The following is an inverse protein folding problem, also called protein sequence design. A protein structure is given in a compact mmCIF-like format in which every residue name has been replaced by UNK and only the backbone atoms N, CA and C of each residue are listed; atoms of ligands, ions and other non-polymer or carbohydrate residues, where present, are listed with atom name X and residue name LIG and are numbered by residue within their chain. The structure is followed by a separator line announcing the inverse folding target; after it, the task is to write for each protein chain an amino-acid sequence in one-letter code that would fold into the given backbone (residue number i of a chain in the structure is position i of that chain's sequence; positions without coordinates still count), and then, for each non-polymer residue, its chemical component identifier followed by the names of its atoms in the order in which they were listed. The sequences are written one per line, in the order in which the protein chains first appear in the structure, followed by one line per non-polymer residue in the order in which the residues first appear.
data_IF_907645336134
#
_entry.id   IF_907645336134
#
_cell.length_a   1.000
_cell.length_b   1.000
_cell.length_c   1.000
_cell.angle_alpha   90.00
_cell.angle_beta   90.00
_cell.angle_gamma   90.00
#
_symmetry.space_group_name_H-M   'P 1'
#
loop_
_entity.id
_entity.type
_entity.pdbx_description
1 polymer ?
#
# COMPACT_ATOMS: atom_id res chain seq x y z
N UNK A 1 49.58 -18.01 -32.14
CA UNK A 1 48.85 -17.66 -31.43
C UNK A 1 47.96 -16.59 -31.93
N UNK A 2 46.79 -16.74 -32.25
CA UNK A 2 45.55 -15.99 -33.01
C UNK A 2 44.59 -16.04 -32.43
N UNK A 3 44.11 -14.90 -31.89
CA UNK A 3 43.17 -14.66 -31.64
C UNK A 3 41.87 -14.95 -32.53
N UNK A 4 41.14 -15.26 -31.44
CA UNK A 4 39.36 -15.55 -32.78
C UNK A 4 39.04 -14.36 -32.32
N UNK A 5 38.05 -13.55 -32.77
CA UNK A 5 37.32 -12.58 -32.20
C UNK A 5 35.97 -13.47 -32.96
N UNK A 6 34.88 -13.91 -32.35
CA UNK A 6 33.50 -14.40 -32.41
C UNK A 6 32.37 -12.96 -32.55
N UNK A 7 32.48 -12.81 -34.24
CA UNK A 7 31.82 -11.80 -34.54
C UNK A 7 30.25 -12.43 -34.58
N UNK A 8 29.27 -11.87 -33.93
CA UNK A 8 28.14 -12.39 -33.35
C UNK A 8 27.53 -11.67 -34.46
N UNK A 9 27.15 -11.91 -36.37
CA UNK A 9 26.40 -11.63 -36.97
C UNK A 9 24.66 -12.05 -36.71
N UNK A 10 24.14 -11.13 -36.22
CA UNK A 10 22.64 -11.47 -36.29
C UNK A 10 22.21 -11.34 -37.77
N UNK A 11 21.40 -12.67 -38.31
CA UNK A 11 20.99 -13.29 -38.56
C UNK A 11 19.89 -11.83 -39.16
N UNK A 12 19.57 -11.41 -40.83
CA UNK A 12 18.31 -10.97 -40.90
C UNK A 12 17.14 -11.38 -41.83
N UNK A 13 17.35 -12.63 -41.84
CA UNK A 13 16.42 -13.95 -42.34
C UNK A 13 14.88 -14.11 -41.83
N UNK A 14 14.65 -13.27 -40.84
CA UNK A 14 13.03 -12.94 -40.53
C UNK A 14 12.33 -12.62 -40.79
N UNK A 15 12.16 -12.16 -41.89
CA UNK A 15 11.34 -10.84 -42.96
C UNK A 15 10.83 -11.56 -44.37
N UNK A 16 10.62 -12.39 -44.81
CA UNK A 16 9.86 -12.97 -45.96
C UNK A 16 9.51 -14.68 -45.73
N UNK A 17 8.66 -14.81 -44.90
CA UNK A 17 7.69 -15.91 -45.32
C UNK A 17 6.20 -15.78 -45.14
N UNK A 18 5.47 -15.12 -45.50
CA UNK A 18 3.68 -15.06 -45.34
C UNK A 18 3.35 -15.49 -46.58
N UNK A 19 3.87 -16.43 -46.96
CA UNK A 19 3.30 -17.01 -48.77
C UNK A 19 1.68 -16.95 -48.66
N UNK A 20 1.55 -16.49 -49.92
CA UNK A 20 -0.22 -16.14 -50.75
C UNK A 20 -0.11 -17.92 -50.52
N UNK A 21 -1.18 -18.19 -49.96
CA UNK A 21 -2.06 -19.14 -50.42
C UNK A 21 -2.97 -18.70 -50.81
N UNK A 22 -2.82 -18.82 -52.50
CA UNK A 22 -4.26 -18.77 -53.52
C UNK A 22 -5.38 -20.66 -53.82
N UNK A 23 -6.83 -20.18 -53.15
CA UNK A 23 -7.22 -21.03 -52.68
C UNK A 23 -8.70 -20.42 -53.27
N UNK A 24 -8.96 -20.08 -54.08
CA UNK A 24 -10.39 -19.77 -54.57
C UNK A 24 -11.40 -20.91 -54.39
N UNK A 25 -12.79 -20.89 -53.83
CA UNK A 25 -14.15 -21.67 -53.98
C UNK A 25 -14.49 -20.92 -55.05
N UNK A 26 -15.54 -22.10 -56.20
CA UNK A 26 -16.15 -21.63 -57.26
C UNK A 26 -17.41 -20.08 -56.55
N UNK A 27 -17.61 -20.00 -57.87
CA UNK A 27 -19.11 -19.16 -57.98
C UNK A 27 -20.38 -20.41 -58.15
N UNK A 28 -21.11 -20.46 -57.14
CA UNK A 28 -22.42 -20.64 -57.12
C UNK A 28 -23.71 -19.37 -57.54
N UNK A 29 -24.73 -19.87 -58.42
CA UNK A 29 -25.19 -18.66 -59.02
C UNK A 29 -26.77 -18.14 -58.08
N UNK A 30 -27.52 -17.20 -57.60
CA UNK A 30 -28.44 -16.91 -57.99
C UNK A 30 -29.72 -17.70 -57.24
N UNK A 31 -30.21 -16.93 -56.34
CA UNK A 31 -31.69 -16.91 -56.08
C UNK A 31 -32.09 -15.56 -55.53
N UNK A 32 -32.62 -14.69 -56.24
CA UNK A 32 -33.60 -13.93 -56.10
C UNK A 32 -34.48 -13.64 -55.12
N UNK A 33 -35.13 -12.87 -54.29
CA UNK A 33 -36.31 -12.56 -53.01
C UNK A 33 -35.68 -11.12 -52.36
N UNK A 34 -36.33 -9.95 -53.37
CA UNK A 34 -36.52 -9.10 -52.83
C UNK A 34 -38.27 -8.36 -53.16
N UNK A 35 -39.28 -7.66 -52.62
CA UNK A 35 -38.60 -6.64 -51.26
C UNK A 35 -40.16 -6.48 -50.54
N UNK A 36 -39.91 -5.73 -49.41
CA UNK A 36 -40.97 -4.74 -48.64
C UNK A 36 -39.84 -4.12 -47.49
N UNK A 37 -39.69 -2.67 -47.62
CA UNK A 37 -40.89 -1.70 -47.81
C UNK A 37 -41.17 -1.66 -46.75
N UNK A 38 -40.49 -0.89 -45.55
CA UNK A 38 -41.60 -0.01 -44.37
C UNK A 38 -40.45 0.97 -43.98
N UNK A 39 -41.67 2.11 -44.37
CA UNK A 39 -40.78 3.82 -43.97
C UNK A 39 -41.34 4.23 -42.95
N UNK A 40 -40.48 4.77 -42.15
CA UNK A 40 -40.65 5.69 -40.98
C UNK A 40 -40.32 6.70 -40.62
N UNK A 41 -40.61 7.43 -41.17
CA UNK A 41 -40.32 9.37 -40.27
C UNK A 41 -40.19 9.68 -38.75
N UNK A 42 -39.73 10.21 -38.26
CA UNK A 42 -40.10 11.00 -37.19
C UNK A 42 -38.79 11.71 -36.68
N UNK A 43 -37.78 12.76 -37.09
CA UNK A 43 -38.34 13.96 -36.82
C UNK A 43 -37.87 14.41 -35.01
N UNK A 44 -37.20 15.10 -34.70
CA UNK A 44 -36.97 16.32 -33.50
C UNK A 44 -35.67 16.06 -32.68
N UNK A 45 -34.70 17.41 -33.04
CA UNK A 45 -34.93 18.41 -31.99
C UNK A 45 -34.26 18.01 -30.83
N UNK A 46 -33.33 18.78 -30.13
CA UNK A 46 -33.37 20.03 -30.04
C UNK A 46 -31.42 20.18 -29.48
N UNK A 47 -30.59 21.27 -29.89
CA UNK A 47 -29.83 22.04 -28.76
C UNK A 47 -30.04 22.27 -27.84
N UNK A 48 -29.54 22.10 -26.69
CA UNK A 48 -29.03 22.85 -26.05
C UNK A 48 -27.59 22.93 -25.43
N UNK A 49 -26.91 24.09 -26.21
CA UNK A 49 -25.89 24.88 -25.45
C UNK A 49 -25.88 25.52 -23.95
N UNK A 50 -25.80 24.84 -22.77
CA UNK A 50 -25.60 25.68 -21.86
C UNK A 50 -24.00 26.49 -21.46
N UNK A 51 -24.02 27.18 -21.49
CA UNK A 51 -22.93 28.41 -21.16
C UNK A 51 -22.20 28.48 -19.75
N UNK A 52 -21.86 27.56 -18.69
CA UNK A 52 -21.60 27.91 -17.50
C UNK A 52 -20.28 28.99 -17.63
N UNK A 53 -20.39 29.91 -17.66
CA UNK A 53 -19.85 31.30 -16.99
C UNK A 53 -19.75 31.31 -15.74
N UNK A 54 -18.81 30.42 -14.93
CA UNK A 54 -18.76 30.27 -13.66
C UNK A 54 -17.37 30.92 -13.52
N UNK A 55 -17.11 32.59 -13.01
CA UNK A 55 -16.00 33.65 -12.53
C UNK A 55 -15.74 32.76 -11.26
N UNK A 56 -14.68 31.83 -11.54
CA UNK A 56 -13.83 31.05 -10.01
C UNK A 56 -13.06 32.17 -10.15
N UNK A 57 -13.70 33.53 -8.34
CA UNK A 57 -12.83 34.41 -7.63
C UNK A 57 -12.11 32.66 -7.33
N UNK A 58 -10.36 33.51 -7.62
CA UNK A 58 -9.25 33.06 -7.40
C UNK A 58 -8.47 33.23 -5.61
N UNK A 59 -9.13 32.43 -4.94
CA UNK A 59 -9.37 32.36 -3.77
C UNK A 59 -7.52 31.77 -3.05
N UNK A 60 -6.79 33.29 -3.33
CA UNK A 60 -5.22 33.33 -2.89
C UNK A 60 -5.26 32.71 -1.74
N UNK A 61 -5.23 31.05 -1.55
CA UNK A 61 -4.43 30.58 -0.47
C UNK A 61 -3.20 30.96 0.02
N UNK A 62 -3.42 31.74 1.56
CA UNK A 62 -1.53 32.12 1.56
C UNK A 62 -0.99 30.81 1.82
N UNK A 63 0.48 30.65 0.87
CA UNK A 63 1.36 29.99 1.15
C UNK A 63 1.81 29.89 2.25
N UNK A 64 1.07 28.98 2.99
CA UNK A 64 1.35 28.70 4.29
C UNK A 64 2.95 27.76 3.91
N UNK A 65 3.69 28.24 3.83
CA UNK A 65 4.86 27.99 4.40
C UNK A 65 4.74 26.92 5.89
N UNK A 66 4.33 25.26 5.74
CA UNK A 66 4.42 24.78 6.64
C UNK A 66 5.59 24.06 6.87
N UNK A 67 6.46 25.09 7.97
CA UNK A 67 7.33 24.84 8.57
C UNK A 67 5.97 23.90 10.01
N UNK A 68 6.00 22.12 9.64
CA UNK A 68 6.16 21.29 10.55
C UNK A 68 6.52 21.58 11.78
N UNK A 69 6.93 22.73 11.96
CA UNK A 69 7.53 22.77 13.44
C UNK A 69 6.25 22.59 14.54
N UNK A 70 6.76 20.89 15.66
CA UNK A 70 5.99 20.93 16.32
C UNK A 70 5.91 21.19 17.71
N UNK A 71 4.78 22.32 17.58
CA UNK A 71 4.61 23.37 18.85
C UNK A 71 4.46 22.40 19.70
N UNK A 72 5.06 21.42 20.67
CA UNK A 72 4.58 21.26 21.74
C UNK A 72 4.81 21.98 22.49
N UNK A 73 4.10 22.96 23.08
CA UNK A 73 3.31 23.65 24.19
C UNK A 73 3.83 23.24 25.09
N UNK A 74 5.47 23.14 25.31
CA UNK A 74 5.62 22.47 26.88
C UNK A 74 5.20 23.65 27.62
N UNK A 75 3.97 23.34 28.15
CA UNK A 75 3.96 24.40 29.15
C UNK A 75 4.31 23.94 30.62
N UNK A 76 5.43 24.94 30.71
CA UNK A 76 6.44 25.14 31.76
C UNK A 76 5.33 25.12 33.29
N UNK A 77 5.04 24.28 33.50
CA UNK A 77 4.98 24.12 35.20
C UNK A 77 5.81 24.31 35.74
N UNK A 78 6.39 25.12 36.64
CA UNK A 78 6.90 25.26 37.85
C UNK A 78 7.24 24.22 38.64
N UNK A 79 8.58 23.28 38.41
CA UNK A 79 8.65 21.79 39.02
C UNK A 79 8.72 22.68 40.74
N UNK A 80 8.43 22.60 41.78
CA UNK A 80 8.48 22.30 43.34
C UNK A 80 10.16 21.56 43.55
N UNK A 81 10.49 22.05 44.53
CA UNK A 81 11.49 21.07 44.96
C UNK A 81 11.80 20.29 45.97
N UNK A 82 11.05 18.79 45.30
CA UNK A 82 11.19 17.39 46.05
C UNK A 82 11.98 16.82 45.93
N UNK A 83 13.14 17.09 47.22
CA UNK A 83 14.19 16.05 47.26
C UNK A 83 14.02 14.72 47.97
N UNK A 84 13.88 14.01 46.87
CA UNK A 84 13.66 12.48 46.83
C UNK A 84 14.91 11.87 46.49
N UNK A 85 15.88 11.19 47.25
CA UNK A 85 17.47 10.33 46.84
C UNK A 85 17.05 9.81 46.03
N UNK A 86 17.20 10.09 44.40
CA UNK A 86 17.17 9.24 43.36
C UNK A 86 17.93 7.61 43.11
N UNK A 87 17.18 6.89 43.38
CA UNK A 87 17.71 5.29 42.96
C UNK A 87 18.19 4.97 41.55
N UNK A 88 19.64 5.77 41.62
CA UNK A 88 20.10 5.61 39.76
C UNK A 88 20.00 3.98 40.05
N UNK A 89 18.63 3.06 39.10
CA UNK A 89 19.06 1.74 38.88
C UNK A 89 19.88 1.69 37.82
N UNK A 90 20.53 0.76 37.55
CA UNK A 90 21.62 1.05 36.27
C UNK A 90 20.31 0.51 34.80
N UNK A 91 21.00 1.90 34.24
CA UNK A 91 19.97 1.89 32.62
C UNK A 91 20.33 0.42 32.30
N UNK A 92 19.53 -0.26 31.71
CA UNK A 92 19.76 -1.36 31.42
C UNK A 92 20.81 -1.21 29.81
N UNK A 93 22.03 -1.26 30.10
CA UNK A 93 23.39 -0.75 28.51
C UNK A 93 22.19 -2.18 27.41
N UNK A 94 22.04 -1.01 26.44
CA UNK A 94 21.73 -1.32 25.38
C UNK A 94 22.80 -2.77 24.98
N UNK A 95 22.63 -3.76 24.49
CA UNK A 95 23.17 -4.69 23.97
C UNK A 95 24.21 -4.01 22.96
N UNK A 96 25.55 -4.12 22.68
CA UNK A 96 26.28 -3.45 21.52
C UNK A 96 25.81 -4.11 20.16
N UNK A 97 25.86 -2.90 19.62
CA UNK A 97 25.38 -3.23 17.88
C UNK A 97 26.98 -4.60 17.69
N UNK A 98 26.31 -5.52 17.11
CA UNK A 98 27.39 -6.47 16.75
C UNK A 98 27.75 -5.93 15.00
N UNK A 99 29.24 -5.66 15.42
CA UNK A 99 29.55 -5.01 13.91
C UNK A 99 29.72 -5.96 12.59
N UNK A 100 29.34 -7.31 13.26
CA UNK A 100 29.66 -8.39 11.97
C UNK A 100 27.97 -8.27 11.25
N UNK A 101 27.02 -7.88 11.42
CA UNK A 101 25.73 -7.63 11.35
C UNK A 101 25.13 -6.95 10.18
N UNK A 102 26.05 -5.24 10.10
CA UNK A 102 25.63 -4.92 9.16
C UNK A 102 25.73 -5.20 7.49
N UNK A 103 26.24 -6.16 7.10
CA UNK A 103 26.54 -6.63 5.96
C UNK A 103 26.41 -7.51 5.09
N UNK A 104 26.09 -8.43 6.14
CA UNK A 104 25.32 -9.88 6.29
C UNK A 104 23.33 -9.53 6.25
N UNK A 105 23.15 -8.48 6.91
CA UNK A 105 22.10 -8.36 6.73
C UNK A 105 21.75 -7.65 5.81
N UNK A 106 22.72 -6.81 4.83
CA UNK A 106 22.17 -6.27 3.91
C UNK A 106 22.67 -7.26 2.60
N UNK A 107 23.29 -7.57 2.64
CA UNK A 107 23.45 -8.67 1.62
C UNK A 107 22.38 -9.94 1.55
N UNK A 108 21.63 -10.16 2.82
CA UNK A 108 20.43 -10.86 3.11
C UNK A 108 19.12 -10.01 2.63
N UNK A 109 18.98 -8.94 2.81
CA UNK A 109 17.88 -8.10 2.50
C UNK A 109 17.77 -7.48 1.12
N UNK A 110 18.85 -7.51 0.70
CA UNK A 110 19.29 -7.72 -0.62
C UNK A 110 18.55 -8.53 -1.64
N UNK A 111 18.95 -10.20 -1.29
CA UNK A 111 19.07 -11.23 -1.79
C UNK A 111 17.33 -11.62 -1.33
N UNK A 112 16.58 -11.16 -0.31
CA UNK A 112 14.79 -10.87 -0.33
C UNK A 112 14.18 -10.06 -1.24
N UNK A 113 14.63 -8.89 -1.34
CA UNK A 113 14.33 -8.04 -2.10
C UNK A 113 14.26 -8.42 -3.87
N UNK A 114 15.09 -9.15 -4.24
CA UNK A 114 15.55 -9.74 -5.82
C UNK A 114 15.07 -11.28 -5.83
N UNK A 115 14.43 -11.79 -4.66
CA UNK A 115 13.91 -12.97 -4.89
C UNK A 115 12.27 -12.75 -5.72
N UNK A 116 11.53 -11.77 -5.50
CA UNK A 116 10.53 -11.88 -6.31
C UNK A 116 10.96 -12.00 -7.81
N UNK A 117 11.44 -10.94 -8.37
CA UNK A 117 12.11 -10.82 -9.74
C UNK A 117 12.57 -12.08 -10.17
N UNK A 118 13.72 -12.83 -9.36
CA UNK A 118 14.24 -14.15 -9.84
C UNK A 118 13.29 -14.87 -10.03
N UNK A 119 12.14 -15.14 -9.18
CA UNK A 119 11.26 -15.94 -8.74
C UNK A 119 10.59 -15.71 -10.09
N UNK A 120 9.90 -14.65 -10.54
CA UNK A 120 9.10 -14.48 -11.93
C UNK A 120 10.39 -14.97 -12.88
N UNK A 121 11.47 -14.25 -12.72
CA UNK A 121 12.08 -14.78 -14.32
C UNK A 121 12.30 -16.71 -14.33
N UNK A 122 12.41 -17.15 -13.48
CA UNK A 122 12.51 -18.89 -13.07
C UNK A 122 11.04 -19.20 -13.68
N UNK A 123 10.00 -18.66 -12.95
CA UNK A 123 8.68 -19.45 -13.05
C UNK A 123 7.59 -19.37 -14.58
N UNK A 124 8.14 -18.01 -14.86
CA UNK A 124 7.27 -17.21 -16.02
C UNK A 124 7.82 -17.50 -17.00
N UNK A 125 9.38 -17.12 -17.31
CA UNK A 125 10.12 -17.09 -18.52
C UNK A 125 10.82 -18.65 -18.43
N UNK A 126 10.67 -19.54 -17.85
CA UNK A 126 11.53 -20.63 -18.06
C UNK A 126 10.40 -21.76 -18.20
N UNK A 127 9.53 -21.74 -16.39
CA UNK A 127 8.93 -22.56 -16.35
C UNK A 127 7.31 -22.33 -17.13
N UNK A 128 7.23 -21.57 -17.85
CA UNK A 128 6.05 -20.94 -18.38
C UNK A 128 4.44 -20.86 -17.11
N UNK A 129 4.50 -20.97 -16.24
CA UNK A 129 3.62 -21.74 -15.23
C UNK A 129 3.13 -20.30 -13.96
N UNK A 130 2.17 -19.13 -14.45
CA UNK A 130 1.57 -17.93 -13.70
C UNK A 130 1.00 -19.02 -12.28
N UNK A 131 0.61 -19.93 -12.14
CA UNK A 131 0.18 -20.37 -10.68
C UNK A 131 1.63 -20.65 -9.96
N UNK A 132 1.90 -21.30 -10.55
CA UNK A 132 3.45 -21.79 -9.84
C UNK A 132 4.31 -20.35 -9.59
N UNK A 133 4.06 -19.69 -10.36
CA UNK A 133 5.06 -18.23 -10.07
C UNK A 133 4.60 -17.63 -8.80
N UNK A 134 2.95 -17.12 -8.74
CA UNK A 134 2.11 -16.51 -7.74
C UNK A 134 2.49 -17.33 -6.30
N UNK A 135 2.54 -18.75 -6.55
CA UNK A 135 2.52 -19.94 -4.92
C UNK A 135 3.73 -19.24 -4.77
N UNK A 136 5.13 -19.55 -5.49
CA UNK A 136 6.24 -19.49 -4.94
C UNK A 136 6.79 -17.59 -4.48
N UNK A 137 6.43 -16.97 -5.11
CA UNK A 137 6.38 -15.36 -4.60
C UNK A 137 5.51 -15.16 -3.57
N UNK A 138 4.87 -15.33 -3.77
CA UNK A 138 3.92 -14.96 -2.03
C UNK A 138 4.19 -15.66 -0.94
N UNK A 139 4.76 -17.04 -0.90
CA UNK A 139 4.30 -17.79 0.53
C UNK A 139 5.57 -18.14 0.43
N UNK A 140 7.13 -18.33 -0.22
CA UNK A 140 8.20 -18.60 -0.23
C UNK A 140 8.80 -16.99 0.17
N UNK A 141 8.96 -16.29 -0.75
CA UNK A 141 9.91 -14.91 -1.32
C UNK A 141 8.89 -13.83 -0.12
N UNK A 142 8.08 -13.63 -0.45
CA UNK A 142 7.24 -12.06 0.37
C UNK A 142 6.80 -12.84 1.83
N UNK A 143 6.51 -13.88 2.19
CA UNK A 143 5.81 -14.44 3.34
C UNK A 143 7.22 -15.04 4.13
N UNK A 144 7.33 -16.31 3.57
CA UNK A 144 9.09 -17.45 4.36
C UNK A 144 10.08 -16.49 4.22
N UNK A 145 10.64 -15.91 3.64
CA UNK A 145 11.86 -15.61 3.65
C UNK A 145 11.88 -14.37 4.63
N UNK A 146 11.11 -13.18 4.47
CA UNK A 146 11.12 -12.44 5.85
C UNK A 146 10.34 -12.99 7.18
N UNK A 147 10.15 -14.24 7.17
CA UNK A 147 9.09 -14.85 8.95
C UNK A 147 10.48 -15.00 9.39
N UNK A 148 11.61 -15.88 8.53
CA UNK A 148 12.68 -16.35 8.60
C UNK A 148 13.81 -15.42 9.02
N UNK A 149 13.69 -14.14 8.16
CA UNK A 149 14.68 -13.50 8.86
C UNK A 149 14.14 -12.58 9.87
N UNK A 150 13.02 -12.66 9.83
CA UNK A 150 12.91 -11.59 11.36
C UNK A 150 12.76 -12.91 12.75
N UNK A 151 12.64 -13.93 12.56
CA UNK A 151 12.85 -14.74 13.59
C UNK A 151 14.23 -14.65 14.13
N UNK A 152 15.76 -14.91 12.91
CA UNK A 152 16.65 -15.14 12.82
C UNK A 152 17.61 -14.10 13.16
N UNK A 153 16.98 -12.72 12.72
CA UNK A 153 18.06 -12.05 12.24
C UNK A 153 17.34 -10.27 12.64
N UNK A 154 16.34 -10.21 12.88
CA UNK A 154 15.40 -9.20 13.74
C UNK A 154 15.71 -9.13 14.99
N UNK A 155 16.30 -7.77 15.60
CA UNK A 155 16.26 -7.17 17.25
C UNK A 155 15.42 -6.64 17.73
N UNK A 156 14.16 -6.79 16.79
CA UNK A 156 12.46 -6.28 17.42
C UNK A 156 11.65 -7.01 16.53
N UNK A 157 10.90 -8.11 16.88
CA UNK A 157 9.66 -8.66 16.38
C UNK A 157 8.78 -8.32 16.51
N UNK A 158 8.26 -7.88 18.08
CA UNK A 158 7.59 -6.96 18.57
C UNK A 158 7.07 -5.90 17.77
N UNK A 159 7.74 -5.34 16.73
CA UNK A 159 7.41 -4.18 15.91
C UNK A 159 6.47 -4.80 15.24
N UNK A 160 6.50 -5.68 14.15
CA UNK A 160 5.59 -6.74 13.47
C UNK A 160 4.44 -7.06 14.09
N UNK A 161 4.08 -7.57 15.14
CA UNK A 161 2.95 -7.43 15.96
C UNK A 161 2.13 -6.24 15.94
N UNK A 162 2.99 -5.16 16.03
CA UNK A 162 2.21 -4.05 16.66
C UNK A 162 2.36 -3.71 15.35
N UNK A 163 2.61 -3.44 14.42
CA UNK A 163 1.60 -2.80 13.29
C UNK A 163 0.71 -3.63 12.44
N UNK A 164 0.81 -4.92 13.34
CA UNK A 164 -0.92 -5.64 12.66
C UNK A 164 -1.97 -5.39 13.57
N UNK A 165 -2.01 -5.20 14.69
CA UNK A 165 -2.82 -5.14 15.61
C UNK A 165 -3.09 -4.10 16.08
N UNK A 166 -2.32 -2.52 16.24
CA UNK A 166 -2.54 -1.36 17.10
C UNK A 166 -3.38 -0.56 15.28
N UNK A 167 -3.39 -1.66 14.28
CA UNK A 167 -4.57 -0.92 12.77
C UNK A 167 -5.80 -1.38 13.47
N UNK A 168 -6.21 -2.47 13.92
CA UNK A 168 -7.33 -3.24 13.64
C UNK A 168 -8.72 -2.46 13.94
N UNK A 169 -9.44 -2.89 13.41
CA UNK A 169 -11.26 -2.81 12.92
C UNK A 169 -12.04 -2.68 14.11
N UNK A 170 -11.38 -2.68 15.59
CA UNK A 170 -12.37 -2.53 16.64
C UNK A 170 -12.00 -1.34 17.67
N UNK A 171 -10.78 -0.48 17.49
CA UNK A 171 -10.58 1.11 18.19
C UNK A 171 -9.58 1.88 17.36
N UNK A 172 -8.82 1.46 16.29
CA UNK A 172 -7.81 1.80 15.47
C UNK A 172 -8.48 2.78 14.53
N UNK A 173 -7.12 3.39 14.07
CA UNK A 173 -7.32 4.60 12.29
C UNK A 173 -7.91 3.65 11.83
N UNK A 174 -8.02 2.61 11.06
CA UNK A 174 -8.79 2.01 10.12
C UNK A 174 -10.14 2.31 10.01
N UNK A 175 -11.03 2.79 10.83
CA UNK A 175 -12.22 3.14 10.56
C UNK A 175 -12.58 4.43 10.12
N UNK A 176 -11.51 5.69 9.80
CA UNK A 176 -10.98 6.47 9.34
C UNK A 176 -10.80 6.23 7.74
N UNK A 177 -9.77 5.08 7.53
CA UNK A 177 -8.84 5.03 6.30
C UNK A 177 -9.86 4.31 5.24
N UNK A 178 -10.97 3.67 6.38
CA UNK A 178 -12.54 2.94 5.33
C UNK A 178 -12.71 3.23 3.98
N UNK A 179 -13.44 5.09 4.07
CA UNK A 179 -13.93 5.47 2.97
C UNK A 179 -12.75 5.70 2.15
N UNK A 180 -11.49 6.24 2.47
CA UNK A 180 -10.22 6.55 1.61
C UNK A 180 -10.09 5.58 0.92
N UNK A 181 -9.97 3.77 1.82
CA UNK A 181 -9.53 2.64 0.93
C UNK A 181 -10.81 2.34 0.33
N UNK A 182 -12.32 2.31 0.05
CA UNK A 182 -12.81 2.47 -0.81
C UNK A 182 -12.73 3.21 -1.95
N UNK A 183 -12.54 4.89 -2.02
CA UNK A 183 -12.22 5.22 -3.01
C UNK A 183 -10.85 4.88 -3.72
N UNK A 184 -9.85 4.86 -3.07
CA UNK A 184 -8.14 4.10 -3.52
C UNK A 184 -9.03 2.65 -4.55
N UNK A 185 -9.75 2.00 -3.86
CA UNK A 185 -10.49 0.73 -4.98
C UNK A 185 -10.77 0.87 -5.90
N UNK A 186 -11.71 1.88 -5.69
CA UNK A 186 -12.64 2.08 -7.04
C UNK A 186 -11.72 2.75 -8.08
N UNK A 187 -10.70 4.13 -7.48
CA UNK A 187 -9.90 4.84 -8.13
C UNK A 187 -8.57 4.17 -9.38
N UNK A 188 -8.42 2.62 -7.94
CA UNK A 188 -7.94 1.82 -8.49
C UNK A 188 -7.86 0.99 -10.14
N UNK A 189 -8.96 0.63 -9.60
CA UNK A 189 -9.43 -0.23 -10.77
C UNK A 189 -10.33 0.17 -11.89
N UNK A 190 -11.15 1.35 -11.71
CA UNK A 190 -11.10 2.51 -13.03
C UNK A 190 -9.84 2.96 -13.92
N UNK A 191 -9.05 3.39 -13.24
CA UNK A 191 -7.74 4.08 -13.70
C UNK A 191 -7.39 2.91 -14.33
N UNK A 192 -6.68 1.93 -13.86
CA UNK A 192 -6.22 0.72 -14.56
C UNK A 192 -6.87 0.29 -15.72
N UNK A 193 -8.16 0.31 -15.60
CA UNK A 193 -8.32 -0.33 -16.63
C UNK A 193 -8.94 0.81 -17.96
N UNK A 194 -8.91 1.67 -17.78
CA UNK A 194 -9.17 3.09 -18.56
C UNK A 194 -8.27 2.84 -19.28
N UNK A 195 -7.01 2.78 -18.98
CA UNK A 195 -5.57 3.28 -18.91
C UNK A 195 -4.68 2.46 -19.32
N UNK A 196 -5.00 1.31 -19.75
CA UNK A 196 -4.91 -0.37 -19.89
C UNK A 196 -5.40 -0.22 -21.57
N UNK A 197 -7.18 0.27 -21.37
CA UNK A 197 -7.36 0.37 -22.94
C UNK A 197 -6.94 1.39 -23.57
N UNK A 198 -6.93 2.96 -22.99
CA UNK A 198 -5.64 3.74 -23.69
C UNK A 198 -4.95 3.00 -24.33
N UNK A 199 -3.65 2.58 -23.46
CA UNK A 199 -2.45 2.51 -23.97
C UNK A 199 -2.47 1.23 -25.41
N UNK A 200 -3.54 0.49 -25.44
CA UNK A 200 -3.80 -0.88 -26.27
C UNK A 200 -4.51 -0.02 -27.64
N UNK A 201 -5.40 1.09 -27.34
CA UNK A 201 -5.93 1.62 -28.56
C UNK A 201 -4.79 2.06 -29.34
N UNK A 202 -3.73 2.80 -28.51
CA UNK A 202 -2.79 3.50 -29.33
C UNK A 202 -1.88 2.65 -29.63
N UNK A 203 -1.42 1.36 -29.36
CA UNK A 203 -0.97 0.44 -29.33
C UNK A 203 -1.38 0.32 -31.09
N UNK A 204 -2.85 -0.44 -30.97
CA UNK A 204 -3.48 -1.26 -32.07
C UNK A 204 -3.07 0.36 -33.63
N UNK A 205 -3.05 1.36 -33.11
CA UNK A 205 -3.36 2.50 -33.89
C UNK A 205 -2.03 2.47 -34.48
N UNK A 206 -0.36 2.32 -33.93
CA UNK A 206 0.31 2.58 -34.26
C UNK A 206 0.85 1.38 -34.91
N UNK A 207 0.99 0.42 -34.93
CA UNK A 207 1.41 -1.06 -34.72
C UNK A 207 0.56 -1.72 -36.36
N UNK A 208 -0.86 -1.50 -36.23
CA UNK A 208 -1.56 -1.98 -36.94
C UNK A 208 -1.34 -3.68 -37.03
N UNK A 209 -1.32 -4.21 -35.63
CA UNK A 209 -1.17 -5.76 -35.14
C UNK A 209 -2.61 -5.40 -34.05
N UNK A 210 -3.52 -6.86 -33.61
CA UNK A 210 -3.88 -6.55 -32.60
C UNK A 210 -3.36 -7.45 -31.46
N UNK A 211 -3.27 -6.14 -30.94
CA UNK A 211 -2.72 -6.78 -29.75
C UNK A 211 -3.56 -7.41 -28.58
N UNK A 212 -4.70 -7.31 -29.01
CA UNK A 212 -5.47 -8.21 -28.18
C UNK A 212 -5.67 -9.95 -28.27
N UNK A 213 -4.79 -10.40 -29.41
CA UNK A 213 -5.09 -11.63 -30.25
C UNK A 213 -3.49 -12.30 -29.64
N UNK A 214 -2.31 -11.08 -29.80
CA UNK A 214 -1.01 -11.42 -29.10
C UNK A 214 -1.52 -11.77 -27.81
N UNK A 215 -1.68 -10.78 -27.32
CA UNK A 215 -1.98 -11.48 -25.61
C UNK A 215 -2.41 -12.55 -25.31
N UNK A 216 -3.82 -12.61 -25.79
CA UNK A 216 -4.66 -14.09 -25.49
C UNK A 216 -3.37 -15.44 -25.58
N UNK A 217 -2.83 -14.93 -26.77
CA UNK A 217 -2.15 -16.45 -27.64
C UNK A 217 -0.82 -16.32 -26.61
N UNK A 218 -0.48 -15.67 -25.96
CA UNK A 218 0.36 -15.83 -24.73
C UNK A 218 -0.24 -16.38 -23.48
N UNK A 219 -0.80 -15.78 -22.85
CA UNK A 219 -2.12 -15.62 -22.04
C UNK A 219 -2.37 -17.53 -21.85
N UNK A 220 -2.47 -17.85 -22.93
CA UNK A 220 -2.65 -19.20 -23.73
C UNK A 220 -1.43 -20.10 -23.13
N UNK A 221 -0.10 -19.72 -23.82
CA UNK A 221 0.50 -20.12 -23.59
C UNK A 221 1.62 -20.26 -21.97
N UNK A 222 1.23 -19.87 -21.33
CA UNK A 222 1.36 -18.98 -19.80
C UNK A 222 0.59 -20.02 -18.78
N UNK A 223 -0.36 -20.75 -19.53
CA UNK A 223 -1.37 -21.83 -18.74
C UNK A 223 -2.49 -21.15 -18.19
N UNK A 224 -2.87 -19.71 -18.84
CA UNK A 224 -4.13 -19.08 -17.80
C UNK A 224 -5.02 -20.04 -18.89
N UNK A 225 -5.10 -20.20 -19.92
CA UNK A 225 -6.65 -20.69 -20.83
C UNK A 225 -7.10 -22.19 -20.70
N UNK A 226 -6.94 -22.21 -19.06
CA UNK A 226 -7.19 -23.33 -18.40
C UNK A 226 -8.76 -23.05 -18.01
N UNK A 227 -9.56 -24.25 -17.72
CA UNK A 227 -11.10 -24.18 -17.67
C UNK A 227 -11.30 -23.03 -16.36
N UNK A 228 -12.59 -22.65 -16.50
CA UNK A 228 -13.07 -21.08 -16.04
C UNK A 228 -13.18 -21.04 -14.34
N UNK A 229 -13.56 -22.11 -14.07
CA UNK A 229 -12.96 -22.47 -12.50
C UNK A 229 -12.02 -22.05 -11.96
N UNK A 230 -10.58 -22.59 -12.46
CA UNK A 230 -9.51 -21.97 -12.28
C UNK A 230 -8.79 -20.75 -12.38
N UNK A 231 -9.21 -20.16 -13.36
CA UNK A 231 -9.06 -18.82 -13.58
C UNK A 231 -9.83 -17.85 -12.82
N UNK A 232 -11.12 -17.86 -12.43
CA UNK A 232 -11.98 -16.96 -11.18
C UNK A 232 -10.87 -17.31 -9.64
N UNK A 233 -11.03 -18.78 -9.81
CA UNK A 233 -10.16 -18.94 -7.87
C UNK A 233 -8.84 -18.57 -8.17
N UNK A 234 -8.08 -18.56 -9.37
CA UNK A 234 -6.48 -17.74 -9.45
C UNK A 234 -7.14 -16.34 -9.84
N UNK A 235 -8.48 -15.44 -9.68
CA UNK A 235 -8.71 -14.38 -9.86
C UNK A 235 -8.84 -13.58 -8.38
N UNK A 236 -9.63 -14.46 -7.88
CA UNK A 236 -9.77 -14.09 -6.26
C UNK A 236 -9.04 -14.06 -6.01
N UNK A 237 -7.37 -15.25 -5.46
CA UNK A 237 -6.52 -15.49 -5.31
C UNK A 237 -6.03 -14.08 -5.37
N UNK A 238 -5.67 -13.42 -6.42
CA UNK A 238 -4.97 -12.11 -6.96
C UNK A 238 -5.72 -11.07 -6.76
N UNK A 239 -7.16 -10.78 -6.88
CA UNK A 239 -7.59 -9.36 -6.01
C UNK A 239 -7.46 -9.54 -4.54
N UNK A 240 -6.99 -10.51 -3.76
CA UNK A 240 -7.41 -10.38 -2.24
C UNK A 240 -6.25 -10.48 -1.67
N UNK A 241 -5.72 -12.16 -2.30
CA UNK A 241 -4.08 -12.07 -1.13
C UNK A 241 -2.79 -11.67 -1.93
N UNK A 242 -3.25 -10.84 -3.24
CA UNK A 242 -1.87 -10.38 -4.35
C UNK A 242 -1.59 -9.23 -2.97
N UNK A 243 -2.42 -8.05 -3.16
CA UNK A 243 -2.25 -6.98 -2.33
C UNK A 243 -1.89 -6.95 -1.27
N UNK A 244 -2.23 -7.73 -0.40
CA UNK A 244 -2.14 -7.97 0.84
C UNK A 244 -0.60 -8.49 1.34
N UNK A 245 -0.51 -8.98 0.26
CA UNK A 245 1.04 -10.07 0.98
C UNK A 245 2.36 -9.08 0.36
N UNK A 246 1.52 -8.56 -1.02
CA UNK A 246 2.72 -7.09 -1.54
C UNK A 246 2.84 -6.27 -0.53
N UNK A 247 2.08 -5.71 0.05
CA UNK A 247 1.69 -4.60 0.70
C UNK A 247 2.55 -4.75 2.41
N UNK A 248 2.32 -5.80 2.86
CA UNK A 248 3.12 -6.30 3.82
C UNK A 248 4.31 -6.62 3.73
N UNK A 249 4.90 -7.16 2.42
CA UNK A 249 6.14 -7.34 2.51
C UNK A 249 7.12 -5.80 1.79
N UNK A 250 6.36 -5.43 0.76
CA UNK A 250 7.36 -4.04 0.21
C UNK A 250 7.25 -2.80 1.47
N UNK A 251 6.16 -2.71 1.97
CA UNK A 251 5.61 -1.72 3.20
C UNK A 251 5.95 -2.07 4.40
N UNK A 252 6.08 -3.08 4.67
CA UNK A 252 5.95 -3.02 6.55
C UNK A 252 7.42 -4.08 6.58
N UNK A 253 7.52 -4.78 5.83
CA UNK A 253 8.69 -5.56 5.90
C UNK A 253 9.88 -5.26 5.45
N UNK A 254 10.16 -4.57 4.00
CA UNK A 254 11.22 -4.48 3.60
C UNK A 254 11.67 -2.68 3.85
N UNK A 255 10.76 -1.73 3.77
CA UNK A 255 10.67 -0.51 4.10
C UNK A 255 11.11 -0.03 5.41
N UNK A 256 10.89 -1.44 6.39
CA UNK A 256 11.59 -0.73 7.76
C UNK A 256 12.79 -1.29 8.10
N UNK A 257 13.03 -2.70 7.84
CA UNK A 257 14.23 -2.88 7.62
C UNK A 257 15.67 -2.51 6.78
N UNK A 258 15.16 -1.93 5.41
CA UNK A 258 16.68 -1.28 4.75
C UNK A 258 16.28 0.37 5.19
N UNK A 259 15.35 0.69 6.40
CA UNK A 259 15.72 1.68 6.78
C UNK A 259 16.46 2.03 8.26
N UNK A 260 16.17 0.67 8.88
CA UNK A 260 16.83 0.70 10.55
C UNK A 260 18.42 0.77 10.63
N UNK A 261 19.11 0.59 9.77
CA UNK A 261 20.71 1.06 9.43
C UNK A 261 21.42 2.49 9.54
N UNK A 262 20.38 3.34 8.93
CA UNK A 262 21.07 4.53 8.95
C UNK A 262 20.32 5.69 10.42
N UNK A 263 19.81 5.61 10.91
CA UNK A 263 18.83 5.70 11.87
C UNK A 263 19.85 5.91 13.45
N UNK A 264 21.06 5.35 13.83
CA UNK A 264 21.36 5.42 14.75
C UNK A 264 22.47 5.93 15.57
N UNK A 265 22.77 7.12 14.07
CA UNK A 265 23.25 8.33 14.45
C UNK A 265 22.53 9.67 14.65
N UNK A 266 21.35 9.48 15.37
CA UNK A 266 20.42 10.54 15.71
C UNK A 266 19.36 9.72 16.25
N UNK A 267 19.88 9.31 17.73
CA UNK A 267 18.84 9.08 18.74
C UNK A 267 18.99 10.71 19.53
N UNK A 268 18.60 11.14 19.02
CA UNK A 268 17.61 12.17 19.84
C UNK A 268 17.54 11.99 20.90
N UNK A 269 17.69 11.88 22.48
CA UNK A 269 17.51 11.18 23.43
C UNK A 269 15.79 12.19 23.39
N UNK A 270 14.73 11.69 23.54
CA UNK A 270 13.77 11.76 23.58
C UNK A 270 13.31 11.40 24.99
N UNK A 271 13.45 12.25 25.71
CA UNK A 271 13.98 12.37 27.57
C UNK A 271 12.22 11.61 27.61
N UNK A 272 12.10 11.14 27.73
CA UNK A 272 10.49 10.53 27.83
C UNK A 272 9.77 10.93 28.75
N UNK A 273 9.63 12.56 28.63
CA UNK A 273 8.97 13.07 30.29
C UNK A 273 7.98 12.71 30.52
N UNK A 274 7.65 11.73 31.16
CA UNK A 274 6.77 10.89 32.18
C UNK A 274 5.87 12.00 32.75
N UNK A 275 5.33 13.16 32.18
CA UNK A 275 4.62 13.99 32.39
C UNK A 275 3.48 12.81 33.18
N UNK A 276 3.52 13.55 34.25
CA UNK A 276 2.44 13.18 35.58
C UNK A 276 1.94 14.33 35.71
N UNK A 277 0.62 14.14 34.24
CA UNK A 277 -0.29 15.23 34.57
C UNK A 277 -0.83 15.58 35.95
N UNK A 278 -0.76 16.06 36.80
CA UNK A 278 -1.57 15.83 37.69
C UNK A 278 -3.14 17.11 37.22
N UNK A 279 -3.95 16.57 36.92
CA UNK A 279 -5.60 16.95 36.82
C UNK A 279 -5.98 17.30 38.42
N UNK A 280 -5.73 18.22 38.97
CA UNK A 280 -6.68 18.66 39.62
C UNK A 280 -7.99 18.56 39.40
N UNK A 281 -8.61 18.06 39.90
CA UNK A 281 -10.13 17.57 39.94
C UNK A 281 -10.39 19.17 40.78
N UNK A 282 -10.94 20.32 40.30
CA UNK A 282 -11.61 20.87 41.02
C UNK A 282 -12.84 20.85 41.40
N UNK A 283 -13.46 19.88 42.93
CA UNK A 283 -14.61 19.61 43.04
C UNK A 283 -15.27 21.33 42.86
N UNK A 284 -16.76 21.38 42.14
CA UNK A 284 -17.34 22.38 42.09
C UNK A 284 -18.20 22.84 43.41
N UNK A 285 -17.46 24.04 43.62
CA UNK A 285 -17.84 24.62 44.94
C UNK A 285 -19.19 24.62 45.23
N UNK A 286 -19.65 24.12 46.49
CA UNK A 286 -20.95 23.78 47.16
C UNK A 286 -22.35 24.59 46.84
N UNK A 287 -23.07 24.29 46.00
CA UNK A 287 -24.12 24.83 45.93
C UNK A 287 -25.10 25.12 47.64
N UNK A 288 -25.03 26.19 48.00
CA UNK A 288 -25.80 25.86 49.63
C UNK A 288 -27.53 26.18 48.99
N UNK A 289 -28.29 25.58 50.46
CA UNK A 289 -29.64 24.98 50.57
C UNK A 289 -30.25 24.68 49.96
N UNK A 290 -31.18 23.65 50.45
CA UNK A 290 -32.22 23.88 51.66
C UNK A 290 -32.14 23.04 52.52
N UNK A 291 -32.81 23.61 53.74
CA UNK A 291 -33.60 23.23 54.71
C UNK A 291 -34.68 22.17 54.60
N UNK A 292 -34.34 21.26 56.15
CA UNK A 292 -35.09 20.53 56.55
C UNK A 292 -35.36 20.68 57.95
N UNK A 293 -36.66 21.39 58.43
CA UNK A 293 -37.14 21.14 59.65
C UNK A 293 -37.71 19.91 59.82
N UNK A 294 -37.68 19.38 61.33
CA UNK A 294 -38.14 19.04 62.56
C UNK A 294 -37.51 18.46 63.50
N UNK A 295 -37.69 18.41 65.05
CA UNK A 295 -37.84 17.84 65.90
C UNK A 295 -36.37 17.36 66.69
N UNK A 296 -36.12 18.24 67.50
CA UNK A 296 -36.45 17.87 69.10
C UNK A 296 -35.97 16.00 69.72
N UNK A 297 -34.87 15.69 70.32
CA UNK A 297 -34.94 15.55 71.47
C UNK A 297 -33.22 15.49 72.22
N UNK A 298 -32.85 15.39 73.33
CA UNK A 298 -31.60 15.69 73.66
C UNK A 298 -31.08 14.66 74.42
N UNK A 299 -30.11 14.55 74.36
CA UNK A 299 -29.22 13.61 74.73
C UNK A 299 -27.70 13.97 74.94
N UNK A 300 -27.08 14.29 75.81
CA UNK A 300 -26.09 14.89 76.65
C UNK A 300 -24.59 13.69 76.67
N UNK A 301 -24.06 13.91 75.73
CA UNK A 301 -22.69 13.50 76.48
C UNK A 301 -21.18 14.07 75.85
N UNK A 302 -20.22 14.40 75.64
CA UNK A 302 -18.91 15.02 75.90
C UNK A 302 -18.20 14.87 75.08
N UNK A 303 -16.95 15.63 74.24
CA UNK A 303 -15.60 15.49 73.54
C UNK A 303 -15.21 14.24 73.24
N UNK A 304 -14.97 13.80 72.40
CA UNK A 304 -14.28 13.37 71.67
C UNK A 304 -13.75 13.55 70.23
N UNK A 305 -12.37 14.22 70.24
CA UNK A 305 -11.48 14.69 69.20
C UNK A 305 -12.01 14.10 67.54
N UNK A 306 -11.16 15.08 66.48
CA UNK A 306 -11.90 15.01 65.21
C UNK A 306 -10.73 13.86 64.35
N UNK A 307 -11.74 13.89 64.01
CA UNK A 307 -11.31 13.28 62.70
C UNK A 307 -11.24 13.92 61.30
N UNK A 308 -10.23 14.44 61.00
CA UNK A 308 -10.21 15.34 59.73
C UNK A 308 -10.91 14.31 58.76
N UNK A 309 -11.73 14.34 57.73
CA UNK A 309 -12.35 13.78 56.37
C UNK A 309 -11.30 14.67 55.20
N UNK A 310 -10.31 13.03 55.63
CA UNK A 310 -9.43 12.73 54.65
C UNK A 310 -10.14 12.82 53.01
N UNK A 311 -10.04 14.01 52.43
CA UNK A 311 -10.47 13.82 50.90
C UNK A 311 -9.60 12.85 50.10
N UNK A 312 -10.03 11.57 49.98
CA UNK A 312 -10.18 10.54 49.16
C UNK A 312 -9.39 11.23 47.76
N UNK A 313 -8.63 11.97 47.38
CA UNK A 313 -8.65 11.93 45.52
C UNK A 313 -8.19 10.88 45.60
N UNK A 314 -9.41 10.57 44.18
CA UNK A 314 -9.19 9.58 43.50
C UNK A 314 -8.16 9.77 42.36
N UNK A 315 -6.91 9.32 42.49
CA UNK A 315 -5.92 9.60 41.14
C UNK A 315 -6.25 8.34 39.99
N UNK A 316 -7.29 9.18 38.97
CA UNK A 316 -7.43 8.46 38.21
C UNK A 316 -6.20 8.34 37.23
N UNK A 317 -5.13 7.64 36.95
CA UNK A 317 -4.09 7.48 36.29
C UNK A 317 -4.62 6.78 35.13
N UNK A 318 -4.91 8.32 33.92
CA UNK A 318 -5.31 7.93 32.48
C UNK A 318 -3.88 7.95 32.13
N UNK A 319 -3.33 6.50 31.84
CA UNK A 319 -2.42 6.06 31.19
C UNK A 319 -2.62 6.84 29.68
N UNK A 320 -2.34 7.32 29.53
CA UNK A 320 -2.40 7.64 27.55
C UNK A 320 -1.30 7.46 27.33
N UNK A 321 -1.40 5.92 26.64
CA UNK A 321 -0.67 5.50 25.86
C UNK A 321 -0.27 6.12 24.97
N UNK A 322 0.64 7.28 24.75
CA UNK A 322 1.56 7.59 23.52
C UNK A 322 1.68 6.73 22.66
N UNK A 323 0.75 6.18 21.46
CA UNK A 323 1.55 5.58 20.68
C UNK A 323 2.32 6.32 19.93
N UNK A 324 3.46 6.04 20.19
CA UNK A 324 5.03 6.53 19.59
C UNK A 324 4.75 6.64 17.81
N UNK A 325 4.44 7.50 17.23
CA UNK A 325 4.87 7.62 15.53
C UNK A 325 6.11 7.37 15.36
N UNK A 326 6.21 6.49 14.70
CA UNK A 326 8.17 6.31 14.12
C UNK A 326 7.47 6.83 12.78
N UNK A 327 7.16 8.17 12.49
CA UNK A 327 7.70 8.66 11.38
C UNK A 327 8.80 8.66 10.91
N UNK A 328 9.08 7.73 10.48
CA UNK A 328 10.63 7.09 9.54
C UNK A 328 10.58 8.33 7.95
N UNK A 329 11.68 9.02 8.24
CA UNK A 329 11.99 9.47 7.63
C UNK A 329 12.89 9.30 6.45
N UNK A 330 12.15 9.05 5.85
CA UNK A 330 12.85 7.92 5.00
C UNK A 330 13.73 8.75 3.58
N UNK A 331 14.79 8.55 3.66
CA UNK A 331 15.95 8.78 2.61
C UNK A 331 15.44 8.85 1.23
N UNK A 332 14.64 9.92 0.16
CA UNK A 332 14.29 9.63 -1.12
C UNK A 332 15.29 8.35 -1.83
N UNK A 333 16.16 8.15 -1.72
CA UNK A 333 17.00 7.34 -2.27
C UNK A 333 16.65 5.96 -2.33
N UNK A 334 16.32 5.42 -0.57
CA UNK A 334 15.57 4.50 -0.14
C UNK A 334 13.93 4.28 -0.73
N UNK A 335 13.53 5.33 -0.66
CA UNK A 335 11.80 5.17 -1.42
C UNK A 335 12.10 4.85 -2.71
N UNK A 336 13.00 5.24 -3.87
CA UNK A 336 13.25 4.86 -5.07
C UNK A 336 13.94 3.85 -5.47
N UNK A 337 14.80 3.17 -4.09
CA UNK A 337 15.40 1.81 -4.56
C UNK A 337 14.58 0.67 -4.31
N UNK A 338 13.03 0.57 -3.62
CA UNK A 338 12.14 0.36 -2.99
C UNK A 338 11.00 -0.03 -4.28
N UNK A 339 10.98 1.55 -4.86
CA UNK A 339 10.04 1.44 -5.96
C UNK A 339 10.69 0.84 -7.48
N UNK A 340 11.95 1.34 -7.29
CA UNK A 340 12.43 0.14 -8.42
C UNK A 340 12.80 -1.40 -8.60
N UNK A 341 12.97 -1.82 -7.27
CA UNK A 341 12.65 -3.42 -6.46
C UNK A 341 11.26 -4.11 -6.97
N UNK A 342 10.08 -2.84 -6.52
CA UNK A 342 8.90 -3.24 -6.57
C UNK A 342 8.71 -3.75 -8.03
N UNK A 343 8.92 -2.70 -8.86
CA UNK A 343 8.62 -2.61 -10.71
C UNK A 343 9.77 -4.11 -11.19
N UNK A 344 10.70 -4.14 -10.63
CA UNK A 344 11.45 -5.03 -11.29
C UNK A 344 10.99 -6.48 -11.64
N UNK A 345 10.26 -6.96 -10.91
CA UNK A 345 9.61 -8.51 -11.25
C UNK A 345 8.50 -8.33 -12.34
N UNK A 346 7.90 -7.07 -12.31
CA UNK A 346 6.96 -7.30 -13.18
C UNK A 346 7.49 -6.58 -14.27
N UNK A 347 8.39 -6.27 -14.91
CA UNK A 347 9.34 -6.25 -15.83
C UNK A 347 9.17 -7.76 -16.92
N UNK A 348 9.19 -8.96 -15.75
CA UNK A 348 8.98 -9.99 -16.63
C UNK A 348 7.95 -10.26 -17.24
N UNK A 349 6.63 -9.83 -16.02
CA UNK A 349 5.21 -10.30 -16.61
C UNK A 349 4.74 -9.44 -17.56
N UNK A 350 5.20 -8.22 -17.70
CA UNK A 350 5.27 -7.57 -18.94
C UNK A 350 5.97 -7.69 -20.33
N UNK A 351 7.16 -8.35 -20.11
CA UNK A 351 7.75 -9.02 -20.94
C UNK A 351 6.84 -9.97 -21.52
N UNK A 352 6.49 -10.91 -20.62
CA UNK A 352 5.90 -12.08 -21.22
C UNK A 352 4.57 -12.18 -21.98
N UNK A 353 3.81 -10.94 -21.24
CA UNK A 353 2.53 -10.58 -22.06
C UNK A 353 2.59 -9.93 -22.70
N UNK A 354 3.25 -8.92 -23.03
CA UNK A 354 3.21 -7.24 -23.96
C UNK A 354 4.59 -7.76 -25.09
N UNK A 355 5.89 -8.49 -24.39
CA UNK A 355 6.92 -8.34 -25.04
C UNK A 355 7.94 -7.17 -24.92
N UNK A 356 9.11 -7.41 -25.58
CA UNK A 356 10.05 -6.43 -24.96
C UNK A 356 10.34 -4.83 -25.36
N UNK A 357 9.06 -4.29 -25.94
CA UNK A 357 9.09 -3.08 -26.09
C UNK A 357 8.41 -2.38 -25.31
N UNK A 358 7.23 -3.26 -24.32
CA UNK A 358 6.29 -2.70 -23.03
C UNK A 358 7.76 -2.19 -21.63
N UNK A 359 8.59 -3.32 -21.93
CA UNK A 359 9.22 -4.01 -20.59
C UNK A 359 9.68 -2.09 -19.76
N UNK A 360 10.36 -1.39 -20.61
CA UNK A 360 10.61 0.30 -19.55
C UNK A 360 9.80 0.82 -19.92
N UNK A 361 9.03 1.39 -20.73
CA UNK A 361 7.85 2.01 -19.91
C UNK A 361 6.88 1.35 -19.23
N UNK A 362 6.48 0.30 -19.15
CA UNK A 362 5.91 -0.33 -17.71
C UNK A 362 7.28 -0.53 -16.79
N UNK A 363 7.89 -0.46 -16.43
CA UNK A 363 8.82 -0.45 -15.32
C UNK A 363 9.02 1.28 -14.53
N UNK A 364 8.47 1.92 -15.44
CA UNK A 364 8.43 3.37 -15.27
C UNK A 364 7.25 3.70 -14.49
N UNK A 365 6.32 2.95 -15.48
CA UNK A 365 5.02 3.58 -14.98
C UNK A 365 4.49 2.80 -13.58
N UNK A 366 4.79 1.48 -13.18
CA UNK A 366 4.95 0.97 -12.34
C UNK A 366 6.04 1.42 -10.58
N UNK A 367 7.06 1.87 -11.57
CA UNK A 367 7.89 2.28 -10.18
C UNK A 367 7.48 4.12 -9.80
N UNK A 368 6.22 4.33 -10.79
CA UNK A 368 5.81 6.01 -10.41
C UNK A 368 4.44 5.28 -9.65
N UNK A 369 3.86 4.76 -10.07
CA UNK A 369 2.56 3.69 -8.62
C UNK A 369 3.15 3.24 -7.80
N UNK A 370 4.61 2.60 -7.33
CA UNK A 370 4.78 2.18 -6.40
C UNK A 370 5.62 3.60 -5.21
N UNK A 371 5.97 4.73 -6.22
CA UNK A 371 6.05 5.35 -5.23
C UNK A 371 4.90 6.29 -4.60
N UNK A 372 3.62 6.54 -5.24
CA UNK A 372 2.59 7.12 -4.66
C UNK A 372 2.16 5.96 -3.49
N UNK A 373 1.84 5.18 -4.08
CA UNK A 373 1.94 3.60 -3.06
C UNK A 373 2.79 4.04 -1.90
N UNK A 374 3.88 4.25 -1.45
CA UNK A 374 4.91 4.36 -0.68
C UNK A 374 4.65 6.00 0.35
N UNK A 375 4.66 6.70 -0.45
CA UNK A 375 3.42 8.58 -0.38
C UNK A 375 2.36 8.03 0.33
N UNK A 376 1.15 7.60 -0.21
CA UNK A 376 -0.08 7.32 0.81
C UNK A 376 0.31 6.59 1.81
N UNK A 377 0.82 5.71 1.70
CA UNK A 377 1.24 4.86 3.41
C UNK A 377 2.06 5.71 4.34
N UNK A 378 2.62 6.55 4.28
CA UNK A 378 3.25 7.74 5.09
C UNK A 378 2.18 8.41 5.60
N UNK A 379 1.01 9.05 4.73
CA UNK A 379 0.25 9.94 4.95
C UNK A 379 -0.71 9.24 6.04
N UNK A 380 -1.07 10.24 7.81
CA UNK A 380 -1.90 9.56 8.56
C UNK A 380 -3.30 9.22 8.12
N UNK A 381 -3.88 10.03 7.41
CA UNK A 381 -5.28 9.82 6.61
C UNK A 381 -5.43 8.51 5.81
N UNK A 382 -4.47 8.15 5.15
CA UNK A 382 -4.68 7.08 3.85
C UNK A 382 -4.16 5.95 4.47
N UNK A 383 -2.55 5.71 5.34
CA UNK A 383 -1.92 4.61 6.01
C UNK A 383 -1.94 3.29 4.86
N UNK A 384 -1.76 2.29 5.83
CA UNK A 384 -1.96 1.16 4.94
C UNK A 384 -3.16 0.19 4.21
N UNK A 385 -4.04 0.33 5.04
CA UNK A 385 -5.28 -0.11 4.34
C UNK A 385 -5.66 0.54 2.84
N UNK A 386 -5.63 1.71 3.08
CA UNK A 386 -5.79 2.44 1.45
C UNK A 386 -5.10 2.07 0.40
N UNK A 387 -3.65 1.78 1.11
CA UNK A 387 -2.60 1.25 -0.04
C UNK A 387 -3.13 -0.25 -0.70
N UNK A 388 -3.64 -0.63 0.24
CA UNK A 388 -3.90 -2.74 -0.20
C UNK A 388 -5.09 -2.32 -1.06
N UNK A 389 -5.89 -0.98 -0.34
CA UNK A 389 -6.95 -1.58 -1.01
C UNK A 389 -6.93 -0.63 -2.63
N UNK A 390 -6.16 0.34 -2.64
CA UNK A 390 -6.09 0.80 -4.13
C UNK A 390 -5.26 -0.28 -4.82
N UNK A 391 -4.12 -1.28 -4.19
CA UNK A 391 -3.75 -1.72 -4.77
C UNK A 391 -4.70 -2.83 -5.27
N UNK A 392 -5.30 -3.81 -4.47
CA UNK A 392 -6.83 -4.35 -4.83
C UNK A 392 -7.54 -3.70 -6.09
N UNK A 393 -7.25 -2.79 -6.35
CA UNK A 393 -8.49 -1.90 -7.44
C UNK A 393 -7.48 -1.90 -8.38
N UNK A 394 -6.16 -1.87 -8.59
CA UNK A 394 -5.28 -1.97 -9.55
C UNK A 394 -5.32 -3.31 -10.06
N UNK A 395 -5.35 -4.29 -9.31
CA UNK A 395 -5.55 -5.83 -9.76
C UNK A 395 -6.86 -6.57 -10.41
N UNK A 396 -7.69 -5.68 -9.96
CA UNK A 396 -9.06 -5.99 -10.23
C UNK A 396 -9.53 -5.36 -12.06
N UNK A 397 -8.41 -4.20 -12.01
CA UNK A 397 -8.63 -3.47 -13.41
C UNK A 397 -7.59 -4.21 -14.32
N UNK A 398 -6.70 -5.34 -14.09
CA UNK A 398 -5.70 -5.93 -14.76
C UNK A 398 -6.15 -7.54 -15.02
N UNK A 399 -7.15 -8.04 -14.14
CA UNK A 399 -8.11 -8.55 -14.52
C UNK A 399 -9.16 -8.96 -15.13
N UNK A 400 -10.09 -7.48 -15.17
CA UNK A 400 -10.87 -7.20 -16.46
C UNK A 400 -10.51 -7.18 -17.40
N UNK A 401 -9.36 -6.45 -17.56
CA UNK A 401 -8.83 -6.45 -19.09
C UNK A 401 -7.81 -7.97 -19.68
N UNK A 402 -7.27 -8.60 -18.54
CA UNK A 402 -6.98 -9.62 -19.21
C UNK A 402 -8.08 -10.55 -19.53
N UNK A 403 -9.12 -10.62 -18.56
CA UNK A 403 -10.49 -11.33 -18.92
C UNK A 403 -11.02 -11.14 -20.36
N UNK A 404 -10.85 -10.06 -20.72
CA UNK A 404 -11.58 -9.61 -22.04
C UNK A 404 -10.64 -10.06 -23.02
N UNK A 405 -9.16 -10.24 -22.74
CA UNK A 405 -8.97 -10.78 -23.74
C UNK A 405 -8.80 -12.24 -23.94
N UNK A 406 -9.02 -12.92 -23.06
CA UNK A 406 -9.44 -14.24 -23.23
C UNK A 406 -10.92 -14.55 -23.81
N UNK A 407 -11.79 -13.38 -23.86
CA UNK A 407 -13.04 -13.58 -24.54
C UNK A 407 -13.73 -14.00 -23.34
N UNK A 408 -13.99 -14.15 -22.11
CA UNK A 408 -14.56 -14.33 -21.10
C UNK A 408 -15.70 -13.65 -21.05
N UNK A 409 -15.79 -12.55 -20.91
CA UNK A 409 -16.79 -11.37 -21.07
C UNK A 409 -17.10 -10.83 -22.38
#
# INVERSE_FOLDING_TARGET
MQEQEAACTLDPAWGQQIGRSQGAPETLKASQGAPTEEQGDTAGSSSASESFSGSQELETYPESTGDLQHQLEAISVAAGPSSMPSLSLPLPTAPNPRPYDSLWRLLFLVLISCGPFLCMLIFISVLRNVAASMLFLHWICMLGAPMLYVYFASDGPGYYNHVLLCQGPRGGRWRRQGPWACLGFVMGGVGTYVGFRFVWLVCQAASNVDVYEEVRLRLQQLGLGSALWKAVLLAVYFILFNPLVEELFWRVFLYRDSLSDRSEGSQVDIEQQDSDVYVAVKTPPDSPNDTLTTAAAASDTPASHGEAEGATTSRVRTRSKTIAYYDLRVPLSGLVALAISYSSYHMVIFHSLLGAAFVLPSFVLVSLLGGVFLFLRNKERFGLLTATALHAGVDVGVIIVLAEALNVF
#
